data_IF_380931862400
#
_entry.id   IF_380931862400
#
_cell.length_a   1.000
_cell.length_b   1.000
_cell.length_c   1.000
_cell.angle_alpha   90.00
_cell.angle_beta   90.00
_cell.angle_gamma   90.00
#
_symmetry.space_group_name_H-M   'P 1'
#
loop_
_entity.id
_entity.type
_entity.pdbx_description
1 polymer ?
#
# COMPACT_ATOMS: atom_id res chain seq x y z
N UNK A 1 -20.61 -43.57 -1.94
CA UNK A 1 -21.56 -42.23 -2.51
C UNK A 1 -21.25 -41.76 -3.82
N UNK A 2 -22.63 -41.68 -4.39
CA UNK A 2 -23.09 -41.19 -5.56
C UNK A 2 -22.94 -39.64 -5.40
N UNK A 3 -22.52 -38.54 -6.29
CA UNK A 3 -22.72 -37.47 -6.64
C UNK A 3 -23.96 -36.88 -6.75
N UNK A 4 -24.51 -35.66 -5.99
CA UNK A 4 -26.07 -35.34 -6.03
C UNK A 4 -26.26 -34.71 -7.41
N UNK A 5 -27.09 -35.36 -7.82
CA UNK A 5 -27.96 -34.60 -9.24
C UNK A 5 -28.44 -33.68 -8.97
N UNK A 6 -28.04 -32.63 -8.03
CA UNK A 6 -29.24 -31.22 -8.13
C UNK A 6 -28.16 -30.51 -7.96
N UNK A 7 -28.25 -29.29 -8.42
CA UNK A 7 -28.05 -28.39 -8.73
C UNK A 7 -27.48 -27.59 -6.84
N UNK A 8 -27.09 -27.65 -6.53
CA UNK A 8 -25.94 -27.15 -5.15
C UNK A 8 -25.73 -25.43 -5.15
N UNK A 9 -26.30 -24.93 -4.12
CA UNK A 9 -25.52 -23.28 -3.74
C UNK A 9 -23.77 -24.01 -3.74
N UNK A 10 -23.20 -22.77 -3.66
CA UNK A 10 -21.16 -22.98 -3.63
C UNK A 10 -21.12 -23.13 -2.50
N UNK A 11 -22.02 -22.73 -1.34
CA UNK A 11 -21.68 -22.93 0.49
C UNK A 11 -22.07 -24.30 0.74
N UNK A 12 -23.20 -24.91 0.21
CA UNK A 12 -23.26 -27.01 0.47
C UNK A 12 -22.64 -27.47 -0.73
N UNK A 13 -22.05 -27.00 -1.81
CA UNK A 13 -20.88 -27.44 -2.42
C UNK A 13 -19.62 -27.60 -1.57
N UNK A 14 -19.41 -26.29 -0.81
CA UNK A 14 -17.79 -26.15 -0.26
C UNK A 14 -18.39 -27.72 0.87
N UNK A 15 -19.29 -27.65 1.66
CA UNK A 15 -20.10 -28.18 3.01
C UNK A 15 -19.57 -29.62 2.69
N UNK A 16 -20.30 -29.86 1.24
CA UNK A 16 -20.29 -31.40 0.47
C UNK A 16 -18.81 -32.02 0.71
N UNK A 17 -17.86 -31.17 -0.15
CA UNK A 17 -16.66 -31.24 -0.50
C UNK A 17 -15.92 -31.57 0.83
N UNK A 18 -16.43 -30.43 1.86
CA UNK A 18 -15.37 -31.03 3.16
C UNK A 18 -15.86 -32.18 3.43
N UNK A 19 -17.13 -32.60 3.93
CA UNK A 19 -17.75 -33.75 4.51
C UNK A 19 -17.16 -34.93 3.51
N UNK A 20 -17.13 -34.94 2.25
CA UNK A 20 -16.47 -36.10 1.35
C UNK A 20 -15.17 -35.97 1.17
N UNK A 21 -14.58 -35.80 2.21
CA UNK A 21 -12.92 -35.66 1.89
C UNK A 21 -11.72 -36.62 1.86
N UNK A 22 -12.93 -37.72 1.81
CA UNK A 22 -12.36 -39.00 0.76
C UNK A 22 -11.62 -39.31 -1.17
N UNK A 23 -11.93 -38.14 -0.71
CA UNK A 23 -11.54 -37.70 -2.74
C UNK A 23 -10.64 -36.39 -2.62
N UNK A 24 -8.92 -36.64 -2.34
CA UNK A 24 -7.90 -35.47 -1.93
C UNK A 24 -7.82 -34.87 -3.52
N UNK A 25 -8.11 -35.21 -4.35
CA UNK A 25 -7.60 -35.07 -6.19
C UNK A 25 -9.17 -33.57 -6.14
N UNK A 26 -9.99 -34.00 -5.90
CA UNK A 26 -11.25 -32.94 -5.92
C UNK A 26 -10.95 -32.07 -4.73
N UNK A 27 -10.35 -32.09 -2.99
CA UNK A 27 -9.92 -30.81 -2.30
C UNK A 27 -9.26 -30.33 -2.91
N UNK A 28 -8.11 -30.76 -3.39
CA UNK A 28 -6.91 -29.73 -4.17
C UNK A 28 -7.30 -29.37 -5.63
N UNK A 29 -8.40 -29.75 -6.26
CA UNK A 29 -8.52 -28.71 -7.55
C UNK A 29 -9.20 -27.99 -6.88
N UNK A 30 -10.34 -28.31 -5.98
CA UNK A 30 -11.69 -26.84 -5.86
C UNK A 30 -10.46 -26.00 -5.30
N UNK A 31 -9.18 -26.01 -4.24
CA UNK A 31 -8.16 -25.22 -3.62
C UNK A 31 -7.77 -24.61 -4.69
N UNK A 32 -7.43 -24.86 -5.41
CA UNK A 32 -6.46 -24.43 -6.78
C UNK A 32 -7.47 -22.97 -7.28
N UNK A 33 -8.80 -24.00 -7.84
CA UNK A 33 -10.06 -22.97 -8.24
C UNK A 33 -9.96 -21.76 -7.62
N UNK A 34 -10.11 -22.19 -6.32
CA UNK A 34 -9.89 -20.35 -5.64
C UNK A 34 -9.41 -19.87 -5.46
N UNK A 35 -8.03 -20.52 -5.28
CA UNK A 35 -6.62 -19.53 -4.70
C UNK A 35 -6.29 -18.96 -6.23
N UNK A 36 -6.31 -19.33 -7.34
CA UNK A 36 -5.93 -19.21 -8.73
C UNK A 36 -6.62 -17.79 -8.67
N UNK A 37 -8.08 -16.98 -8.74
CA UNK A 37 -8.41 -16.03 -9.08
C UNK A 37 -7.88 -14.85 -8.08
N UNK A 38 -7.84 -15.42 -6.48
CA UNK A 38 -7.06 -14.61 -5.70
C UNK A 38 -5.68 -14.17 -5.66
N UNK A 39 -5.15 -14.97 -6.09
CA UNK A 39 -3.61 -14.89 -6.44
C UNK A 39 -2.98 -14.34 -7.75
N UNK A 40 -4.02 -14.46 -8.66
CA UNK A 40 -4.09 -13.24 -9.82
C UNK A 40 -4.13 -12.14 -9.64
N UNK A 41 -5.78 -11.84 -8.77
CA UNK A 41 -5.99 -10.36 -8.68
C UNK A 41 -4.93 -10.05 -7.59
N UNK A 42 -4.03 -10.45 -6.61
CA UNK A 42 -3.15 -9.98 -5.52
C UNK A 42 -1.69 -9.93 -6.65
N UNK A 43 -1.31 -10.62 -7.78
CA UNK A 43 -0.46 -10.88 -7.78
C UNK A 43 -0.35 -9.22 -9.34
N UNK A 44 -1.28 -8.60 -10.18
CA UNK A 44 -2.08 -8.26 -10.85
C UNK A 44 -1.68 -6.49 -9.98
N UNK A 45 -2.44 -6.63 -8.60
CA UNK A 45 -2.31 -5.36 -8.06
C UNK A 45 -0.82 -5.16 -7.49
N UNK A 46 -0.21 -5.82 -7.40
CA UNK A 46 1.17 -5.74 -7.15
C UNK A 46 2.15 -5.12 -7.95
N UNK A 47 1.89 -6.08 -9.36
CA UNK A 47 2.40 -5.76 -10.42
C UNK A 47 1.96 -4.30 -11.15
N UNK A 48 0.58 -3.72 -10.93
CA UNK A 48 -0.04 -3.01 -10.74
C UNK A 48 1.09 -1.18 -10.33
N UNK A 49 1.06 -1.86 -8.68
CA UNK A 49 1.86 -1.36 -7.79
C UNK A 49 3.31 -0.77 -7.98
N UNK A 50 4.19 -1.85 -8.76
CA UNK A 50 5.66 -1.79 -8.87
C UNK A 50 5.66 -0.93 -9.99
N UNK A 51 4.58 -1.23 -10.95
CA UNK A 51 4.45 -0.51 -12.62
C UNK A 51 4.56 0.94 -12.34
N UNK A 52 3.69 1.20 -11.66
CA UNK A 52 3.49 2.65 -10.67
C UNK A 52 4.90 3.34 -9.97
N UNK A 53 5.74 2.26 -9.20
CA UNK A 53 6.85 2.53 -8.26
C UNK A 53 8.02 2.76 -9.67
N UNK A 54 7.84 1.83 -10.47
CA UNK A 54 9.05 2.25 -11.68
C UNK A 54 8.73 3.51 -12.69
N UNK A 55 7.97 3.77 -12.70
CA UNK A 55 7.57 5.17 -13.30
C UNK A 55 7.55 6.35 -12.99
N UNK A 56 7.10 5.75 -11.37
CA UNK A 56 7.35 6.97 -10.57
C UNK A 56 9.27 7.01 -10.42
N UNK A 57 9.68 6.48 -10.43
CA UNK A 57 11.35 6.07 -10.15
C UNK A 57 11.99 6.85 -11.63
N UNK A 58 11.09 6.90 -13.05
CA UNK A 58 11.70 7.14 -13.94
C UNK A 58 10.95 8.76 -14.27
N UNK A 59 10.10 8.98 -13.55
CA UNK A 59 9.71 10.41 -13.68
C UNK A 59 10.63 11.43 -12.97
N UNK A 60 11.14 11.02 -11.59
CA UNK A 60 11.91 11.04 -10.72
C UNK A 60 13.41 11.67 -11.69
N UNK A 61 13.55 11.32 -12.86
CA UNK A 61 14.63 11.77 -13.62
C UNK A 61 14.62 13.34 -13.60
N UNK A 62 13.37 14.05 -13.53
CA UNK A 62 13.52 15.00 -13.19
C UNK A 62 14.30 15.80 -11.78
N UNK A 63 15.52 14.95 -11.19
CA UNK A 63 16.03 14.51 -10.50
C UNK A 63 16.41 15.73 -10.13
N UNK A 64 16.96 16.86 -10.53
CA UNK A 64 17.30 18.22 -10.11
C UNK A 64 16.32 18.84 -8.83
N UNK A 65 15.10 18.50 -8.92
CA UNK A 65 13.79 18.90 -8.29
C UNK A 65 13.81 17.95 -6.68
N UNK A 66 14.01 16.27 -7.49
CA UNK A 66 13.96 15.83 -6.43
C UNK A 66 15.55 16.14 -5.37
N UNK A 67 16.35 16.08 -5.65
CA UNK A 67 17.99 16.74 -5.34
C UNK A 67 17.58 17.80 -4.06
N UNK A 68 16.54 18.86 -4.46
CA UNK A 68 16.68 20.23 -3.56
C UNK A 68 16.07 19.82 -2.97
N UNK A 69 14.69 19.20 -2.95
CA UNK A 69 13.77 18.52 -2.35
C UNK A 69 13.80 17.89 -0.63
N UNK A 70 15.06 17.24 -1.47
CA UNK A 70 15.88 15.89 -0.54
C UNK A 70 16.36 16.71 0.32
N UNK A 71 17.67 17.57 0.16
CA UNK A 71 18.39 18.26 0.59
C UNK A 71 17.74 19.06 1.51
N UNK A 72 16.42 20.03 0.76
CA UNK A 72 15.46 20.65 1.91
C UNK A 72 14.97 19.55 2.85
N UNK A 73 14.39 18.36 3.04
CA UNK A 73 13.83 17.47 3.48
C UNK A 73 15.30 17.12 4.96
N UNK A 74 16.39 17.01 4.34
CA UNK A 74 17.56 16.78 5.29
C UNK A 74 17.72 17.90 6.39
N UNK A 75 17.78 19.13 5.74
CA UNK A 75 18.13 20.55 6.48
C UNK A 75 17.12 20.84 7.72
N UNK A 76 15.27 20.28 7.11
CA UNK A 76 14.25 20.16 8.18
C UNK A 76 14.88 19.42 9.14
N UNK A 77 14.72 18.27 8.41
CA UNK A 77 14.80 16.90 9.70
C UNK A 77 16.09 17.45 10.65
N UNK A 78 17.18 18.04 10.45
CA UNK A 78 18.01 18.39 11.15
C UNK A 78 18.21 19.36 11.83
N UNK A 79 17.21 20.75 11.72
CA UNK A 79 16.22 21.56 11.94
C UNK A 79 15.55 21.62 12.79
N UNK A 80 14.52 20.20 12.40
CA UNK A 80 13.21 20.01 13.50
C UNK A 80 13.83 19.02 14.75
N UNK A 81 15.21 18.44 14.71
CA UNK A 81 15.74 18.04 16.14
C UNK A 81 16.08 19.06 16.91
N UNK A 82 16.81 20.34 15.78
CA UNK A 82 17.36 21.82 17.17
C UNK A 82 16.12 22.55 16.82
N UNK A 83 15.70 22.89 17.72
CA UNK A 83 14.78 24.27 18.23
C UNK A 83 14.18 24.59 17.20
N UNK A 84 13.36 24.01 16.40
CA UNK A 84 12.33 24.53 15.43
C UNK A 84 11.49 26.07 16.06
N UNK A 85 11.18 25.84 17.64
CA UNK A 85 10.41 26.61 18.13
C UNK A 85 10.38 27.18 18.54
N UNK A 86 12.31 27.67 19.53
CA UNK A 86 12.99 28.60 19.71
C UNK A 86 12.99 29.52 18.80
N UNK A 87 13.57 29.54 17.21
CA UNK A 87 13.98 30.05 16.02
C UNK A 87 12.49 30.30 15.56
N UNK A 88 11.46 29.65 15.56
CA UNK A 88 9.91 30.46 15.59
C UNK A 88 9.48 31.73 16.56
N UNK A 89 10.11 31.29 17.69
CA UNK A 89 9.56 32.42 18.64
C UNK A 89 11.00 33.75 18.78
N UNK A 90 12.35 33.59 18.46
CA UNK A 90 13.20 34.22 17.59
C UNK A 90 12.78 35.30 17.08
N UNK A 91 11.84 34.50 15.86
CA UNK A 91 11.71 34.77 14.65
C UNK A 91 10.83 35.80 14.79
N UNK A 92 9.38 35.32 16.02
CA UNK A 92 8.45 35.79 15.84
C UNK A 92 8.21 37.34 17.10
N UNK A 93 9.60 36.98 17.92
CA UNK A 93 9.97 37.99 18.81
C UNK A 93 10.46 39.06 18.01
N UNK A 94 11.57 38.80 17.22
CA UNK A 94 12.02 40.16 16.24
C UNK A 94 11.33 40.78 15.58
N UNK A 95 10.45 39.83 14.46
CA UNK A 95 9.18 40.46 13.92
C UNK A 95 8.09 41.15 14.41
N UNK A 96 7.81 41.19 16.02
CA UNK A 96 6.66 41.74 16.61
C UNK A 96 7.15 43.35 16.72
N UNK A 97 8.77 43.47 16.65
CA UNK A 97 8.99 45.02 16.88
C UNK A 97 8.73 45.67 15.69
N UNK A 98 8.34 44.99 14.68
CA UNK A 98 8.08 45.66 13.18
C UNK A 98 6.88 46.16 13.05
N UNK A 99 5.84 45.70 13.98
CA UNK A 99 4.34 46.40 13.96
C UNK A 99 4.48 47.47 14.72
N UNK A 100 5.03 48.44 14.27
CA UNK A 100 4.70 49.80 14.75
C UNK A 100 4.20 50.55 13.46
N UNK A 101 3.11 50.04 12.88
CA UNK A 101 2.30 51.16 12.22
C UNK A 101 1.63 52.27 13.16
N UNK A 102 1.44 53.28 13.40
CA UNK A 102 0.70 54.58 14.00
C UNK A 102 1.36 54.78 15.01
#
# INVERSE_FOLDING_TARGET
MTLPNRLMSTDEIFYFVRAADCYQNVSIAYRILLTVPVMVASAETSFSRLNLLKNYSRSTMSQERLNGLDMCCIEKDMLGNFALDTIISDFSSKNARRCRFS
#
